data_IF_360254428246
#
_entry.id   IF_360254428246
#
_cell.length_a   1.000
_cell.length_b   1.000
_cell.length_c   1.000
_cell.angle_alpha   90.00
_cell.angle_beta   90.00
_cell.angle_gamma   90.00
#
_symmetry.space_group_name_H-M   'P 1'
#
loop_
_entity.id
_entity.type
_entity.pdbx_description
1 polymer ?
#
# COMPACT_ATOMS: atom_id res chain seq x y z
N UNK A 1 -10.90 11.08 -0.32
CA UNK A 1 -11.75 10.92 -1.74
C UNK A 1 -11.77 12.31 -2.17
N UNK A 2 -12.27 13.04 -3.53
CA UNK A 2 -12.83 14.08 -3.75
C UNK A 2 -13.91 13.86 -4.72
N UNK A 3 -15.45 14.34 -4.19
CA UNK A 3 -16.29 14.17 -5.13
C UNK A 3 -16.76 15.31 -4.92
N UNK A 4 -17.07 16.05 -6.33
CA UNK A 4 -17.55 17.40 -6.88
C UNK A 4 -16.59 18.62 -6.07
N UNK A 5 -15.79 18.83 -6.48
CA UNK A 5 -14.83 19.21 -5.69
C UNK A 5 -14.87 19.49 -3.74
N UNK A 6 -15.34 18.47 -3.57
CA UNK A 6 -15.91 18.19 -1.41
C UNK A 6 -14.59 17.23 -1.33
N UNK A 7 -14.25 16.93 -0.48
CA UNK A 7 -13.32 16.12 0.36
C UNK A 7 -13.88 15.27 1.28
N UNK A 8 -13.76 13.82 1.37
CA UNK A 8 -14.50 13.00 2.33
C UNK A 8 -13.08 12.49 2.79
N UNK A 9 -13.21 12.24 4.29
CA UNK A 9 -11.82 11.08 4.78
C UNK A 9 -12.80 9.52 4.65
N UNK A 10 -12.20 8.66 4.52
CA UNK A 10 -12.79 7.55 4.72
C UNK A 10 -11.55 6.63 5.27
N UNK A 11 -12.12 5.36 6.23
CA UNK A 11 -11.52 4.72 7.17
C UNK A 11 -11.24 3.43 6.71
N UNK A 12 -12.30 3.09 5.16
CA UNK A 12 -11.99 1.36 4.68
C UNK A 12 -12.79 1.41 3.45
N UNK A 13 -12.21 0.55 2.36
CA UNK A 13 -12.80 0.78 0.99
C UNK A 13 -12.89 -0.87 0.93
N UNK A 14 -13.83 -1.00 -0.07
CA UNK A 14 -13.86 -2.87 -0.49
C UNK A 14 -14.49 -2.33 -2.24
N UNK A 15 -14.01 -2.85 -2.63
CA UNK A 15 -13.59 -3.78 -4.67
C UNK A 15 -13.84 -4.78 -4.95
N UNK A 16 -14.22 -4.93 -5.86
CA UNK A 16 -15.21 -5.79 -7.16
C UNK A 16 -14.21 -6.19 -7.88
N UNK A 17 -13.52 -6.61 -8.57
CA UNK A 17 -12.71 -6.57 -9.87
C UNK A 17 -13.08 -7.91 -10.61
N UNK A 18 -13.36 -7.87 -11.43
CA UNK A 18 -13.90 -8.42 -12.45
C UNK A 18 -13.04 -9.14 -13.89
N UNK A 19 -13.07 -9.76 -14.70
CA UNK A 19 -12.24 -10.01 -15.85
C UNK A 19 -11.77 -9.16 -16.54
N UNK A 20 -12.47 -7.89 -16.53
CA UNK A 20 -12.44 -6.73 -17.47
C UNK A 20 -11.49 -5.26 -16.56
N UNK A 21 -11.12 -5.90 -15.04
CA UNK A 21 -11.04 -4.41 -14.63
C UNK A 21 -11.94 -4.35 -12.99
N UNK A 22 -11.85 -3.01 -12.28
CA UNK A 22 -12.74 -3.11 -11.39
C UNK A 22 -14.31 -2.68 -11.48
N UNK A 23 -15.10 -3.65 -11.20
CA UNK A 23 -16.26 -3.02 -11.56
C UNK A 23 -16.86 -2.11 -10.43
N UNK A 24 -16.49 -2.65 -9.25
CA UNK A 24 -17.06 -1.41 -8.22
C UNK A 24 -16.23 -1.47 -7.15
N UNK A 25 -16.16 0.10 -6.59
CA UNK A 25 -15.45 0.55 -5.85
C UNK A 25 -16.40 1.17 -3.77
N UNK A 26 -16.66 0.81 -2.85
CA UNK A 26 -17.25 1.29 -1.56
C UNK A 26 -16.31 1.99 -1.03
N UNK A 27 -16.42 2.86 -0.68
CA UNK A 27 -15.83 3.46 0.37
C UNK A 27 -16.50 4.28 1.67
N UNK A 28 -15.94 3.90 3.19
CA UNK A 28 -16.65 3.40 4.30
C UNK A 28 -15.99 4.86 4.71
N UNK A 29 -17.11 5.90 4.83
CA UNK A 29 -16.87 6.88 5.25
C UNK A 29 -16.42 7.11 6.29
N UNK A 30 -14.96 8.40 7.31
CA UNK A 30 -14.74 8.43 8.37
C UNK A 30 -15.73 8.99 9.07
N UNK A 31 -16.02 8.90 10.53
CA UNK A 31 -17.16 9.78 11.43
C UNK A 31 -17.20 11.27 11.14
N UNK A 32 -15.90 12.11 10.55
CA UNK A 32 -15.77 13.36 10.59
C UNK A 32 -16.49 13.48 9.43
N UNK A 33 -16.41 12.72 8.65
CA UNK A 33 -16.90 13.13 6.93
C UNK A 33 -18.39 11.81 6.63
N UNK A 34 -19.02 11.78 7.40
CA UNK A 34 -20.21 11.41 7.51
C UNK A 34 -21.45 12.53 6.44
N UNK A 35 -22.42 11.65 5.82
CA UNK A 35 -22.92 13.08 5.21
C UNK A 35 -24.40 13.26 6.04
N UNK A 36 -24.68 14.13 6.57
CA UNK A 36 -25.93 14.26 7.14
C UNK A 36 -26.72 14.37 7.26
N UNK A 37 -27.48 13.74 5.77
CA UNK A 37 -28.49 12.70 5.41
C UNK A 37 -28.62 12.61 4.39
N UNK A 38 -29.83 12.04 4.13
CA UNK A 38 -30.28 10.72 2.76
C UNK A 38 -29.96 12.01 1.13
N UNK A 39 -30.54 13.18 1.47
CA UNK A 39 -30.33 14.52 0.50
C UNK A 39 -29.24 15.17 0.20
N UNK A 40 -28.09 15.13 0.97
CA UNK A 40 -27.11 15.05 0.95
C UNK A 40 -26.30 13.70 -0.16
N UNK A 41 -26.40 12.70 0.64
CA UNK A 41 -25.87 11.06 -0.13
C UNK A 41 -26.58 11.41 -1.36
N UNK A 42 -27.64 11.59 -1.73
CA UNK A 42 -28.00 11.57 -3.19
C UNK A 42 -27.87 12.55 -4.02
N UNK A 43 -27.30 14.00 -3.85
CA UNK A 43 -26.68 14.76 -4.32
C UNK A 43 -25.26 14.43 -4.53
N UNK A 44 -24.50 13.60 -4.15
CA UNK A 44 -23.13 13.54 -3.87
C UNK A 44 -23.61 11.96 -5.22
N UNK A 45 -24.22 11.05 -4.53
CA UNK A 45 -24.87 10.08 -6.02
C UNK A 45 -25.11 10.88 -7.22
N UNK A 46 -25.62 11.81 -7.38
CA UNK A 46 -26.08 12.89 -8.80
C UNK A 46 -27.16 11.84 -8.99
N UNK A 47 -27.78 12.63 -9.89
CA UNK A 47 -29.17 12.11 -10.71
C UNK A 47 -28.64 11.61 -11.94
N UNK A 48 -28.21 10.41 -12.15
CA UNK A 48 -27.45 9.80 -13.73
C UNK A 48 -26.40 10.88 -14.01
N UNK A 49 -26.04 11.41 -13.41
CA UNK A 49 -24.87 12.61 -14.17
C UNK A 49 -23.95 11.55 -13.35
N UNK A 50 -22.56 12.09 -14.65
CA UNK A 50 -21.17 11.54 -14.21
C UNK A 50 -20.61 12.36 -12.79
N UNK A 51 -20.51 11.84 -11.51
CA UNK A 51 -19.98 12.63 -10.50
C UNK A 51 -18.37 12.25 -11.14
N UNK A 52 -17.74 13.53 -10.98
CA UNK A 52 -16.07 12.95 -10.85
C UNK A 52 -15.48 12.47 -9.51
N UNK A 53 -14.90 11.26 -9.00
CA UNK A 53 -14.15 11.24 -8.26
C UNK A 53 -12.54 11.10 -8.20
N UNK A 54 -12.08 11.88 -7.54
CA UNK A 54 -10.82 11.95 -7.56
C UNK A 54 -10.16 11.10 -6.36
N UNK A 55 -8.83 10.46 -6.88
CA UNK A 55 -8.11 9.76 -5.96
C UNK A 55 -6.49 9.99 -6.15
N UNK A 56 -5.68 9.46 -4.87
CA UNK A 56 -4.70 9.34 -5.16
C UNK A 56 -3.62 10.80 -5.59
N UNK A 57 -2.95 10.35 -6.38
CA UNK A 57 -1.99 11.27 -7.37
C UNK A 57 -3.03 12.06 -8.09
N UNK A 58 -3.96 12.07 -8.16
CA UNK A 58 -4.90 12.68 -9.07
C UNK A 58 -5.19 14.10 -8.32
N UNK A 59 -5.00 13.89 -7.26
CA UNK A 59 -5.62 15.21 -5.90
C UNK A 59 -4.52 16.35 -5.81
N UNK A 60 -4.89 17.42 -5.47
CA UNK A 60 -3.96 18.42 -5.76
C UNK A 60 -3.35 18.67 -4.52
N UNK A 61 -3.35 18.07 -3.26
CA UNK A 61 -3.33 17.44 -1.89
C UNK A 61 -2.71 16.64 -1.57
N UNK A 62 -1.84 15.97 -2.28
CA UNK A 62 -1.14 14.56 -1.42
C UNK A 62 -0.83 15.32 0.17
N UNK A 63 -1.55 13.99 1.03
CA UNK A 63 -1.85 13.98 2.43
C UNK A 63 -0.45 12.68 2.90
N UNK A 64 -0.41 12.86 4.33
CA UNK A 64 0.11 12.08 4.74
C UNK A 64 -0.27 10.02 4.99
N UNK A 65 -1.80 10.15 4.26
CA UNK A 65 -2.07 8.30 4.06
C UNK A 65 -1.51 8.31 2.30
N UNK A 66 -1.40 8.88 1.60
CA UNK A 66 -0.98 9.27 -0.09
C UNK A 66 0.28 8.16 0.23
N UNK A 67 1.11 8.67 1.10
CA UNK A 67 2.82 8.55 1.16
C UNK A 67 2.52 7.15 2.13
N UNK A 68 1.62 6.98 3.10
CA UNK A 68 2.03 5.51 3.25
C UNK A 68 0.69 4.53 2.51
N UNK A 69 0.20 4.73 1.67
CA UNK A 69 -0.18 3.56 0.46
C UNK A 69 0.95 3.44 0.05
N UNK A 70 1.85 4.88 -0.61
CA UNK A 70 3.16 4.09 -1.12
C UNK A 70 4.04 2.89 -0.92
N UNK A 71 4.51 3.43 0.33
CA UNK A 71 5.43 3.12 1.62
C UNK A 71 4.81 1.50 1.73
N UNK A 72 3.37 1.21 1.50
CA UNK A 72 2.86 0.10 2.03
C UNK A 72 2.60 -0.88 0.80
N UNK A 73 2.26 -0.23 -0.22
CA UNK A 73 2.41 -0.90 -1.69
C UNK A 73 3.71 -1.26 -1.98
N UNK A 74 4.96 -0.72 -1.57
CA UNK A 74 6.42 -0.90 -2.22
C UNK A 74 6.53 -1.91 -1.26
N UNK A 75 6.15 -2.12 0.32
CA UNK A 75 6.40 -3.39 0.72
C UNK A 75 5.61 -4.66 0.70
N UNK A 76 4.38 -4.47 0.37
CA UNK A 76 3.85 -5.93 -0.05
C UNK A 76 4.62 -6.04 -1.41
N UNK A 77 5.14 -5.94 -2.22
CA UNK A 77 5.81 -5.98 -3.51
C UNK A 77 6.99 -6.70 -3.35
N UNK A 78 7.70 -6.08 -2.44
CA UNK A 78 8.87 -6.36 -1.93
C UNK A 78 9.32 -7.47 -0.94
N UNK A 79 8.19 -7.98 0.10
CA UNK A 79 8.52 -8.86 0.84
C UNK A 79 7.62 -10.43 -0.11
N UNK A 80 6.77 -9.85 -1.01
CA UNK A 80 6.05 -11.06 -1.51
C UNK A 80 7.54 -11.18 -2.66
N UNK A 81 8.07 -10.68 -3.42
CA UNK A 81 9.22 -10.68 -4.39
C UNK A 81 10.03 -11.70 -3.06
N UNK A 82 10.65 -10.93 -2.33
CA UNK A 82 11.80 -11.54 -1.72
C UNK A 82 11.05 -13.23 -1.09
N UNK A 83 10.19 -13.33 -0.22
CA UNK A 83 9.51 -14.20 -0.28
C UNK A 83 9.29 -15.61 -1.12
N UNK A 84 8.85 -15.11 -2.15
CA UNK A 84 8.73 -15.69 -3.65
C UNK A 84 10.10 -16.62 -3.74
N UNK A 85 11.51 -16.05 -3.41
CA UNK A 85 12.92 -16.60 -3.82
C UNK A 85 13.30 -17.22 -2.25
N UNK A 86 12.67 -16.95 -1.38
CA UNK A 86 13.08 -17.92 -0.21
C UNK A 86 12.08 -19.00 -0.18
N UNK A 87 10.98 -18.99 -0.48
CA UNK A 87 10.29 -20.04 -0.70
C UNK A 87 10.60 -20.99 -1.51
N UNK A 88 11.70 -21.02 -2.13
CA UNK A 88 12.09 -22.04 -3.47
C UNK A 88 13.51 -22.28 -2.87
N UNK A 89 14.04 -22.01 -1.83
CA UNK A 89 15.48 -22.58 -0.75
C UNK A 89 14.84 -23.26 -0.14
N UNK A 90 15.85 -24.04 0.73
CA UNK A 90 15.39 -25.27 1.78
C UNK A 90 16.78 -24.51 2.98
N UNK A 91 16.57 -24.84 3.70
CA UNK A 91 17.26 -24.32 5.44
C UNK A 91 18.53 -25.66 5.44
N UNK A 92 19.49 -25.18 5.78
CA UNK A 92 20.72 -25.75 6.27
C UNK A 92 20.21 -27.15 6.74
N UNK A 93 19.17 -27.41 7.30
CA UNK A 93 18.53 -28.71 8.02
C UNK A 93 18.17 -29.38 6.93
N UNK A 94 17.61 -28.91 5.47
CA UNK A 94 17.05 -29.44 4.65
C UNK A 94 15.89 -29.33 4.10
N UNK A 95 15.24 -28.34 5.19
CA UNK A 95 13.62 -27.87 5.28
C UNK A 95 13.41 -26.93 4.51
N UNK A 96 11.97 -27.30 3.69
CA UNK A 96 11.61 -26.35 3.10
C UNK A 96 11.58 -25.04 3.79
N UNK A 97 12.20 -23.66 3.24
CA UNK A 97 11.61 -22.40 3.25
C UNK A 97 10.39 -21.89 3.07
N UNK A 98 9.89 -21.05 4.66
CA UNK A 98 8.48 -20.28 4.68
C UNK A 98 9.19 -19.09 4.31
N UNK A 99 8.02 -18.15 4.34
CA UNK A 99 7.78 -16.99 4.07
C UNK A 99 9.11 -16.38 5.32
N UNK A 100 9.89 -15.44 5.34
CA UNK A 100 10.92 -14.92 6.12
C UNK A 100 10.19 -13.01 5.99
N UNK A 101 9.44 -12.71 5.78
CA UNK A 101 8.54 -11.06 5.82
C UNK A 101 7.21 -12.10 5.90
N UNK A 102 6.59 -11.54 7.00
CA UNK A 102 5.27 -11.90 7.48
C UNK A 102 4.71 -11.06 8.34
N UNK A 103 3.11 -10.72 8.09
CA UNK A 103 2.75 -9.30 9.00
C UNK A 103 2.04 -10.59 10.18
N UNK A 104 1.87 -9.28 11.33
CA UNK A 104 1.81 -9.59 12.77
C UNK A 104 0.35 -8.49 13.14
N UNK A 105 -0.80 -9.32 13.26
CA UNK A 105 -2.33 -9.18 13.91
C UNK A 105 -2.06 -8.52 15.10
N UNK A 106 -2.77 -7.34 15.53
CA UNK A 106 -2.58 -7.03 16.78
C UNK A 106 -2.78 -7.91 17.90
N UNK A 107 -3.36 -9.38 17.35
CA UNK A 107 -3.63 -10.25 19.05
C UNK A 107 -1.94 -10.92 18.85
N UNK A 108 -1.07 -10.68 18.26
CA UNK A 108 0.21 -11.45 18.08
C UNK A 108 0.46 -12.67 17.17
N UNK A 109 -1.09 -12.80 16.40
CA UNK A 109 -0.51 -14.32 15.28
C UNK A 109 0.21 -13.11 14.04
N UNK A 110 0.82 -14.29 13.54
CA UNK A 110 1.43 -14.02 12.14
C UNK A 110 0.87 -14.08 10.92
N UNK A 111 0.79 -13.88 10.03
CA UNK A 111 -0.21 -14.39 8.79
C UNK A 111 1.17 -13.59 7.40
N UNK A 112 0.77 -14.66 6.52
CA UNK A 112 1.14 -14.50 4.78
C UNK A 112 0.26 -13.20 4.46
N UNK A 113 1.05 -12.31 3.52
CA UNK A 113 0.13 -11.73 2.82
C UNK A 113 -0.17 -12.69 1.78
N UNK A 114 -1.51 -12.47 1.13
CA UNK A 114 -2.24 -13.22 0.12
C UNK A 114 -1.26 -12.43 -1.79
N UNK A 115 -1.03 -13.46 -2.38
CA UNK A 115 -0.56 -12.81 -3.37
C UNK A 115 -1.81 -12.39 -4.25
N UNK A 116 -1.81 -10.82 -4.90
CA UNK A 116 -2.69 -11.11 -5.85
C UNK A 116 -2.64 -11.72 -7.15
N UNK A 117 -1.39 -12.34 -7.56
CA UNK A 117 -1.47 -12.97 -8.55
C UNK A 117 -2.07 -14.77 -8.52
N UNK A 118 -1.70 -14.72 -7.00
CA UNK A 118 -2.92 -16.41 -7.11
C UNK A 118 -4.00 -15.57 -7.07
N UNK A 119 -4.56 -14.70 -6.52
CA UNK A 119 -6.25 -14.23 -6.41
C UNK A 119 -6.85 -14.52 -7.79
N UNK A 120 -5.85 -13.51 -8.71
CA UNK A 120 -6.21 -13.58 -10.43
C UNK A 120 -6.22 -15.03 -11.04
N UNK A 121 -4.89 -15.92 -10.14
CA UNK A 121 -5.11 -17.10 -10.75
C UNK A 121 -6.04 -18.04 -10.53
N UNK A 122 -6.77 -18.07 -9.29
CA UNK A 122 -7.78 -18.75 -8.69
C UNK A 122 -9.10 -18.30 -9.77
N UNK A 123 -9.65 -17.34 -9.86
CA UNK A 123 -10.22 -16.49 -10.64
C UNK A 123 -10.31 -16.78 -11.90
N UNK A 124 -9.56 -16.92 -12.99
CA UNK A 124 -8.93 -16.91 -13.95
C UNK A 124 -9.79 -18.84 -14.18
N UNK A 125 -9.18 -19.89 -12.87
CA UNK A 125 -9.12 -21.25 -13.14
C UNK A 125 -10.82 -21.22 -13.02
N UNK A 126 -11.50 -20.70 -12.21
CA UNK A 126 -12.96 -20.14 -11.50
C UNK A 126 -13.78 -19.96 -12.87
N UNK A 127 -13.73 -19.73 -14.09
CA UNK A 127 -14.06 -19.06 -15.24
C UNK A 127 -14.06 -17.67 -14.92
N UNK A 128 -14.08 -16.71 -14.33
CA UNK A 128 -14.97 -15.38 -13.58
C UNK A 128 -16.19 -15.47 -13.04
N UNK A 129 -16.22 -16.64 -12.90
CA UNK A 129 -17.81 -16.72 -12.38
C UNK A 129 -18.36 -16.15 -10.95
N UNK A 130 -17.63 -15.05 -10.11
CA UNK A 130 -17.46 -14.16 -9.34
C UNK A 130 -16.35 -13.47 -9.48
N UNK A 131 -16.47 -12.07 -9.02
CA UNK A 131 -15.47 -10.96 -9.00
C UNK A 131 -14.79 -11.08 -7.80
N UNK A 132 -13.37 -11.16 -7.69
CA UNK A 132 -12.57 -10.73 -6.78
C UNK A 132 -13.06 -10.21 -5.73
N UNK A 133 -13.69 -10.40 -4.83
CA UNK A 133 -13.55 -9.08 -3.71
C UNK A 133 -12.72 -8.62 -2.80
N UNK A 134 -12.15 -7.26 -2.54
CA UNK A 134 -10.90 -6.66 -2.29
C UNK A 134 -11.49 -6.12 -0.94
N UNK A 135 -10.73 -6.12 0.28
CA UNK A 135 -11.24 -5.18 1.73
C UNK A 135 -9.50 -4.27 2.30
N UNK A 136 -9.97 -3.02 2.28
CA UNK A 136 -9.06 -2.83 2.96
C UNK A 136 -8.52 -3.13 4.67
N UNK A 137 -9.88 -3.65 5.18
CA UNK A 137 -9.82 -4.47 6.69
C UNK A 137 -9.92 -5.81 6.65
N UNK A 138 -10.31 -6.88 5.72
CA UNK A 138 -10.75 -7.98 5.63
C UNK A 138 -9.99 -8.71 4.89
N UNK A 139 -8.43 -8.34 3.88
CA UNK A 139 -8.01 -9.02 3.22
C UNK A 139 -6.32 -8.86 3.50
N UNK A 140 -5.47 -9.77 3.97
CA UNK A 140 -4.41 -9.91 4.51
C UNK A 140 -3.29 -9.41 3.33
N UNK A 141 -3.46 -8.82 2.35
CA UNK A 141 -2.76 -8.55 1.53
C UNK A 141 -2.64 -7.01 1.69
N UNK A 142 -3.77 -6.03 1.87
CA UNK A 142 -3.72 -5.08 2.60
C UNK A 142 -4.01 -4.76 4.05
N UNK A 143 -3.97 -5.87 4.94
CA UNK A 143 -3.46 -5.92 6.19
C UNK A 143 -2.16 -5.81 6.33
N UNK A 144 -1.15 -6.30 5.02
CA UNK A 144 0.37 -6.09 5.08
C UNK A 144 1.24 -4.39 5.09
N UNK A 145 1.47 -4.33 5.79
CA UNK A 145 1.61 -2.53 5.98
C UNK A 145 3.19 -2.53 6.55
N UNK A 146 3.81 -1.26 6.89
CA UNK A 146 5.07 -0.66 7.60
C UNK A 146 4.71 -1.20 9.01
N UNK A 147 3.37 -0.74 9.36
CA UNK A 147 3.43 -0.92 11.26
C UNK A 147 3.03 -2.49 11.57
N UNK A 148 2.83 -3.33 10.35
CA UNK A 148 2.39 -5.25 10.35
C UNK A 148 3.14 -6.01 10.14
N UNK A 149 4.60 -5.04 9.58
CA UNK A 149 5.59 -6.20 9.19
C UNK A 149 5.94 -6.55 10.11
N UNK A 150 6.77 -7.79 9.97
CA UNK A 150 7.85 -8.35 11.38
C UNK A 150 8.23 -9.44 10.26
N UNK A 151 9.92 -9.72 10.80
CA UNK A 151 10.16 -11.13 10.32
C UNK A 151 9.96 -12.27 11.27
N UNK A 152 9.73 -13.61 10.47
CA UNK A 152 9.68 -14.92 11.13
C UNK A 152 9.96 -14.85 12.14
N UNK A 153 9.29 -15.32 13.08
CA UNK A 153 9.73 -15.80 14.46
C UNK A 153 11.05 -17.11 14.69
N UNK A 154 10.51 -17.78 13.65
CA UNK A 154 11.64 -18.60 13.33
C UNK A 154 12.93 -18.20 12.93
N UNK A 155 12.93 -17.25 11.44
CA UNK A 155 14.26 -16.48 10.94
C UNK A 155 15.12 -15.78 12.48
N UNK A 156 14.27 -15.30 13.16
CA UNK A 156 14.83 -14.84 14.53
C UNK A 156 15.46 -15.61 15.78
N UNK A 157 14.61 -17.01 15.69
CA UNK A 157 15.54 -17.58 16.75
C UNK A 157 16.68 -18.74 16.42
N UNK A 158 16.58 -18.72 15.27
CA UNK A 158 17.63 -19.60 14.45
C UNK A 158 17.82 -19.21 13.04
N UNK A 159 19.51 -19.07 12.94
CA UNK A 159 20.25 -18.12 12.16
C UNK A 159 19.92 -19.17 11.08
N UNK A 160 20.02 -20.71 11.08
CA UNK A 160 20.09 -21.82 10.00
C UNK A 160 18.67 -21.91 8.93
N UNK A 161 17.49 -21.16 9.80
CA UNK A 161 15.95 -20.59 9.03
C UNK A 161 16.05 -19.76 8.26
N UNK A 162 17.35 -19.79 7.27
CA UNK A 162 17.40 -19.07 5.84
C UNK A 162 17.67 -19.65 4.94
N UNK A 163 17.19 -19.32 3.59
CA UNK A 163 17.79 -20.51 2.36
C UNK A 163 19.06 -19.68 1.67
N UNK A 164 19.76 -20.10 1.91
CA UNK A 164 21.14 -20.01 0.83
C UNK A 164 21.11 -20.47 -0.49
N UNK A 165 20.30 -21.80 -0.65
CA UNK A 165 20.47 -22.58 -1.79
C UNK A 165 19.18 -23.09 -1.66
N UNK A 166 18.57 -23.62 -3.46
CA UNK A 166 17.52 -24.43 -3.48
C UNK A 166 17.39 -25.60 -3.24
N UNK A 167 18.83 -26.02 -2.94
CA UNK A 167 19.56 -28.13 -2.81
C UNK A 167 20.61 -27.43 -2.05
N UNK A 168 20.06 -28.57 -1.27
CA UNK A 168 21.57 -29.21 -0.14
C UNK A 168 22.13 -29.79 -1.21
N UNK A 169 23.48 -29.31 -1.51
CA UNK A 169 24.40 -30.46 -2.12
C UNK A 169 25.70 -30.73 -1.51
N UNK A 170 25.77 -32.12 -1.11
CA UNK A 170 27.03 -31.85 -0.22
C UNK A 170 28.52 -31.79 -0.51
N UNK A 171 29.43 -30.89 -0.66
CA UNK A 171 30.54 -30.43 -0.44
C UNK A 171 30.50 -29.08 -1.60
N UNK A 172 29.40 -28.65 -1.99
CA UNK A 172 30.06 -26.89 -2.60
C UNK A 172 29.12 -26.25 -2.14
N UNK A 173 29.31 -25.07 -2.01
CA UNK A 173 28.41 -24.33 -1.63
C UNK A 173 27.84 -23.62 -2.46
N UNK A 174 26.70 -23.90 -2.86
CA UNK A 174 25.83 -23.30 -3.39
C UNK A 174 24.95 -21.93 -3.05
N UNK A 175 25.25 -20.60 -3.26
CA UNK A 175 24.57 -19.57 -3.36
C UNK A 175 23.26 -18.96 -3.90
N UNK A 176 22.64 -19.69 -4.55
CA UNK A 176 21.50 -19.66 -5.75
C UNK A 176 20.52 -18.55 -5.51
N UNK A 177 19.83 -19.13 -4.39
CA UNK A 177 19.28 -18.06 -3.51
C UNK A 177 19.61 -16.19 -3.31
N UNK A 178 20.81 -16.39 -2.73
CA UNK A 178 21.19 -15.42 -2.25
C UNK A 178 21.69 -14.42 -3.37
N UNK A 179 22.57 -15.06 -4.68
CA UNK A 179 22.30 -14.17 -5.83
C UNK A 179 20.99 -13.69 -6.37
N UNK A 180 19.85 -14.40 -6.08
CA UNK A 180 18.45 -14.33 -6.93
C UNK A 180 18.21 -13.19 -5.89
N UNK A 181 18.04 -12.81 -4.95
CA UNK A 181 17.31 -11.61 -3.32
C UNK A 181 18.63 -10.25 -4.13
N UNK A 182 20.40 -10.65 -4.34
CA UNK A 182 20.77 -9.78 -4.43
C UNK A 182 20.60 -8.86 -6.04
N UNK A 183 19.74 -9.74 -6.90
CA UNK A 183 19.26 -9.31 -8.33
C UNK A 183 17.77 -8.52 -8.10
N UNK A 184 17.17 -9.34 -6.91
CA UNK A 184 16.06 -8.14 -6.91
C UNK A 184 16.41 -6.95 -5.92
N UNK A 185 17.61 -6.36 -5.51
CA UNK A 185 17.85 -5.20 -5.52
C UNK A 185 17.81 -3.87 -6.49
N UNK A 186 18.34 -4.88 -7.58
CA UNK A 186 18.56 -3.72 -8.74
C UNK A 186 17.12 -4.68 -9.80
N UNK A 187 15.97 -4.55 -9.51
CA UNK A 187 15.08 -5.41 -10.50
C UNK A 187 14.10 -3.93 -10.78
N UNK A 188 14.25 -3.63 -12.07
CA UNK A 188 13.81 -2.21 -12.18
C UNK A 188 12.04 -2.26 -12.40
N UNK A 189 11.56 -3.44 -12.18
CA UNK A 189 10.03 -3.50 -12.31
C UNK A 189 9.12 -4.14 -11.04
N UNK A 190 9.94 -3.81 -10.27
CA UNK A 190 9.47 -4.22 -8.78
C UNK A 190 8.65 -2.73 -7.92
N UNK A 191 8.67 -2.05 -8.33
CA UNK A 191 7.31 -1.01 -7.68
C UNK A 191 7.26 0.28 -9.42
N UNK A 192 6.34 0.17 -9.92
CA UNK A 192 5.97 1.27 -11.71
C UNK A 192 7.40 1.82 -12.29
N UNK A 193 7.80 0.66 -12.27
CA UNK A 193 9.48 0.39 -13.34
C UNK A 193 10.68 1.03 -12.64
N UNK A 194 10.62 1.27 -11.54
CA UNK A 194 11.68 1.91 -10.42
C UNK A 194 12.18 0.60 -9.74
N UNK A 195 14.20 0.70 -9.04
CA UNK A 195 14.17 -0.35 -8.32
C UNK A 195 13.48 -0.03 -6.66
N UNK A 196 13.81 -0.52 -5.82
CA UNK A 196 13.54 -0.59 -4.70
C UNK A 196 14.30 1.32 -4.06
N UNK A 197 15.27 0.71 -4.37
CA UNK A 197 16.27 2.21 -4.08
C UNK A 197 16.08 3.59 -4.99
N UNK A 198 15.44 3.61 -6.08
CA UNK A 198 14.98 4.42 -7.11
C UNK A 198 14.03 4.92 -6.61
N UNK A 199 12.39 3.90 -5.97
CA UNK A 199 11.48 4.27 -5.47
C UNK A 199 11.98 5.17 -3.89
N UNK A 200 12.47 4.77 -3.60
CA UNK A 200 12.65 5.25 -2.34
C UNK A 200 12.91 6.70 -1.83
N UNK A 201 14.21 7.01 -2.83
CA UNK A 201 14.80 8.29 -3.33
C UNK A 201 13.73 9.21 -3.84
N UNK A 202 12.94 8.54 -4.74
CA UNK A 202 12.13 9.76 -5.25
C UNK A 202 10.67 10.15 -4.50
N UNK A 203 10.20 8.98 -3.87
CA UNK A 203 9.27 9.25 -2.58
C UNK A 203 9.56 10.34 -1.03
N UNK A 204 11.25 9.97 -1.02
CA UNK A 204 11.59 11.08 0.00
C UNK A 204 11.63 12.21 -0.70
N UNK A 205 12.12 12.55 -1.91
CA UNK A 205 12.06 13.96 -2.52
C UNK A 205 10.83 14.50 -2.95
N UNK A 206 9.68 13.77 -3.25
CA UNK A 206 8.13 13.73 -3.10
C UNK A 206 7.78 14.51 -2.17
N UNK A 207 7.84 13.77 -1.17
CA UNK A 207 7.82 14.28 0.15
C UNK A 207 8.20 15.68 0.74
N UNK A 208 9.65 15.41 0.98
CA UNK A 208 10.31 17.38 0.75
C UNK A 208 10.03 18.46 -0.31
N UNK A 209 9.54 17.81 -1.36
CA UNK A 209 9.20 19.04 -2.27
C UNK A 209 7.44 19.85 -1.27
N UNK A 210 6.82 18.41 -1.31
CA UNK A 210 5.30 19.03 -0.56
C UNK A 210 5.49 19.60 0.68
N UNK A 211 6.21 19.01 1.81
CA UNK A 211 6.30 19.53 2.62
C UNK A 211 6.78 21.06 2.50
N UNK A 212 7.80 21.20 1.44
CA UNK A 212 8.55 22.93 1.48
C UNK A 212 7.24 23.59 0.32
N UNK A 213 6.08 23.09 -0.24
CA UNK A 213 5.16 23.67 -0.64
C UNK A 213 3.97 24.24 0.41
N UNK A 214 4.09 23.31 0.92
CA UNK A 214 2.95 23.31 2.35
C UNK A 214 3.41 24.50 3.64
N UNK A 215 4.53 24.24 3.76
CA UNK A 215 5.03 25.42 4.98
C UNK A 215 4.63 26.49 4.43
N UNK A 216 5.46 26.79 2.58
CA UNK A 216 5.70 28.02 2.38
C UNK A 216 3.79 28.79 2.16
N UNK A 217 3.32 28.33 2.15
CA UNK A 217 1.41 27.93 1.69
C UNK A 217 0.58 28.35 2.84
N UNK A 218 1.25 27.56 4.11
CA UNK A 218 1.15 28.39 5.55
C UNK A 218 1.44 29.36 5.58
N UNK A 219 2.58 29.56 5.80
CA UNK A 219 3.15 31.09 6.06
C UNK A 219 2.38 32.13 5.42
N UNK A 220 2.97 32.08 3.72
CA UNK A 220 1.34 33.41 3.23
C UNK A 220 0.17 33.15 3.81
N UNK A 221 -0.60 32.15 3.86
CA UNK A 221 -1.75 32.52 4.81
C UNK A 221 -1.92 32.88 5.97
N UNK A 222 -0.85 32.78 7.15
CA UNK A 222 -1.04 33.40 8.41
C UNK A 222 -0.50 34.72 7.95
N UNK A 223 0.15 35.25 7.03
CA UNK A 223 0.62 36.40 6.82
C UNK A 223 -0.80 37.17 6.32
N UNK A 224 -0.98 36.29 5.04
CA UNK A 224 -2.90 37.29 4.90
C UNK A 224 -3.64 37.59 5.96
N UNK A 225 -3.90 36.42 6.80
CA UNK A 225 -4.67 36.49 8.20
C UNK A 225 -4.08 37.97 8.80
N UNK A 226 -3.01 37.92 8.95
CA UNK A 226 -2.34 39.16 9.99
C UNK A 226 -2.63 40.66 9.00
N UNK A 227 -2.35 40.18 8.57
CA UNK A 227 -2.71 41.91 7.50
C UNK A 227 -4.17 42.04 7.05
N UNK A 228 -4.87 41.13 6.85
CA UNK A 228 -6.28 41.44 6.96
C UNK A 228 -6.79 41.85 8.41
N UNK A 229 -6.12 41.39 9.47
CA UNK A 229 -6.71 41.63 11.03
C UNK A 229 -6.35 43.16 11.31
N UNK A 230 -5.01 43.18 11.04
CA UNK A 230 -4.21 44.60 10.99
C UNK A 230 -5.19 45.71 10.24
N UNK A 231 -6.11 45.44 9.04
CA UNK A 231 -7.16 46.49 8.21
C UNK A 231 -8.17 46.48 8.88
N UNK A 232 -8.96 45.34 9.46
CA UNK A 232 -9.60 45.48 10.50
C UNK A 232 -9.53 46.51 11.72
N UNK A 233 -8.49 46.42 12.51
CA UNK A 233 -8.61 47.03 13.62
C UNK A 233 -8.21 48.72 13.06
N UNK A 234 -7.93 48.81 11.99
CA UNK A 234 -7.60 50.56 11.42
C UNK A 234 -8.55 51.22 11.13
N UNK A 235 -9.85 50.55 10.48
CA UNK A 235 -11.47 50.73 10.19
C UNK A 235 -12.10 50.98 11.17
N UNK A 236 -11.78 50.29 12.53
CA UNK A 236 -12.42 49.97 13.61
C UNK A 236 -11.96 50.76 14.68
#
# INVERSE_FOLDING_TARGET
IMVNNKYYYYDGWTAKVGENGVNSVTFKLAPESQMADQAEADRVKGDGQSNYLTTGSSMDALGIPYYQNQINEFLRNFTQAFNDIEKQGVTLDGDKMGAFFVGTSPTGNTFDADSWDAKVQAAKEAGWTTDIELSSDGDSYYQFTATTLAVNSKSLKDSNYFATSTQITQGEAKYDTVEDLLKLQKDVRMFRGDSAETFLETLISDVTVDVNKTTTSSNNYSNLSTAIATQRTSVS
#
